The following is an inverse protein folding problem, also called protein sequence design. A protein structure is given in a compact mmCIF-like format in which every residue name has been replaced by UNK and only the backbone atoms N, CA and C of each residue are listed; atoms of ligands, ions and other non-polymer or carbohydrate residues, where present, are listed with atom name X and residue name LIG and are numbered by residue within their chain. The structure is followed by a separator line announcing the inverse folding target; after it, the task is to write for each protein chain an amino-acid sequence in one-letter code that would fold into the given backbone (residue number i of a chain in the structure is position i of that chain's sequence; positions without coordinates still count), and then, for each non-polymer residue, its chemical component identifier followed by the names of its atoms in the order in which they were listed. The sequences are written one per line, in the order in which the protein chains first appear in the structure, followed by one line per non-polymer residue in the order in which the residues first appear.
data_IF_801111518096
#
_entry.id   IF_801111518096
#
_cell.length_a   1.000
_cell.length_b   1.000
_cell.length_c   1.000
_cell.angle_alpha   90.00
_cell.angle_beta   90.00
_cell.angle_gamma   90.00
#
_symmetry.space_group_name_H-M   'P 1'
#
loop_
_entity.id
_entity.type
_entity.pdbx_description
1 polymer ?
#
# COMPACT_ATOMS: atom_id res chain seq x y z
N UNK A 1 19.86 22.40 -19.31
CA UNK A 1 18.43 21.96 -19.02
C UNK A 1 17.72 21.56 -18.12
N UNK A 2 17.10 22.48 -17.25
CA UNK A 2 16.52 21.83 -16.40
C UNK A 2 15.66 20.62 -16.22
N UNK A 3 15.52 19.52 -16.15
CA UNK A 3 14.48 17.98 -15.99
C UNK A 3 14.18 18.69 -14.16
N UNK A 4 13.42 20.06 -14.26
CA UNK A 4 11.21 19.22 -13.63
C UNK A 4 12.14 18.55 -12.58
N UNK A 5 11.30 19.30 -11.32
CA UNK A 5 11.60 18.85 -9.97
C UNK A 5 10.84 17.66 -9.87
N UNK A 6 10.80 16.28 -9.74
CA UNK A 6 9.55 15.27 -9.89
C UNK A 6 8.77 15.96 -8.63
N UNK A 7 7.60 16.38 -9.30
CA UNK A 7 6.35 16.78 -8.33
C UNK A 7 5.56 15.43 -8.59
N UNK A 8 6.48 14.41 -8.53
CA UNK A 8 5.64 13.05 -8.13
C UNK A 8 5.22 13.09 -6.85
N UNK A 9 3.45 12.84 -6.50
CA UNK A 9 2.80 12.61 -5.52
C UNK A 9 3.25 11.83 -4.87
N UNK A 10 4.27 11.49 -3.65
CA UNK A 10 5.20 10.62 -2.76
C UNK A 10 4.09 9.49 -3.15
N UNK A 11 5.11 8.07 -3.56
CA UNK A 11 4.71 6.52 -3.03
C UNK A 11 3.97 6.65 -2.20
N UNK A 12 4.49 7.26 -1.39
CA UNK A 12 3.82 7.36 0.41
C UNK A 12 2.54 8.35 0.75
N UNK A 13 2.29 9.32 -0.04
CA UNK A 13 0.70 10.04 -0.37
C UNK A 13 -0.19 9.46 -0.10
N UNK A 14 -0.68 8.13 -1.06
CA UNK A 14 -1.78 7.43 -0.37
C UNK A 14 -1.74 6.58 0.88
N UNK A 15 -2.80 6.83 1.72
CA UNK A 15 -3.12 6.26 2.63
C UNK A 15 -2.93 4.94 3.14
N UNK A 16 -3.38 4.32 1.96
CA UNK A 16 -3.17 2.97 1.37
C UNK A 16 -1.94 2.15 1.59
N UNK A 17 -1.12 2.70 0.96
CA UNK A 17 0.41 2.30 0.90
C UNK A 17 1.16 2.37 2.32
N UNK A 18 0.73 3.48 3.07
CA UNK A 18 1.21 3.49 4.55
C UNK A 18 0.33 2.44 5.36
N UNK A 19 -0.69 2.64 5.15
CA UNK A 19 -1.42 1.57 5.60
C UNK A 19 -0.97 -0.22 5.41
N UNK A 20 -0.28 -0.20 4.14
CA UNK A 20 -0.22 -1.84 3.61
C UNK A 20 1.58 -2.27 4.14
N UNK A 21 2.51 -1.08 4.80
CA UNK A 21 3.65 -1.00 4.67
C UNK A 21 3.49 -1.37 6.57
N UNK A 22 2.51 -0.75 7.42
CA UNK A 22 2.02 -0.79 8.33
C UNK A 22 1.97 -2.53 8.62
N UNK A 23 0.60 -2.98 7.94
CA UNK A 23 -0.08 -4.01 8.22
C UNK A 23 0.31 -5.12 7.57
N UNK A 24 1.21 -4.96 6.41
CA UNK A 24 1.61 -6.48 5.66
C UNK A 24 0.54 -7.31 5.54
N UNK A 25 0.95 -8.44 5.36
CA UNK A 25 0.14 -9.52 5.37
C UNK A 25 -1.06 -9.54 6.34
N UNK A 26 -0.74 -8.99 7.23
CA UNK A 26 -1.95 -9.08 8.63
C UNK A 26 -3.02 -8.19 7.76
N UNK A 27 -2.81 -6.93 7.14
CA UNK A 27 -3.95 -6.43 6.52
C UNK A 27 -5.13 -7.25 5.59
N UNK A 28 -4.82 -8.72 5.41
CA UNK A 28 -5.64 -9.26 4.35
C UNK A 28 -6.52 -10.51 5.63
N UNK A 29 -6.40 -9.86 7.05
CA UNK A 29 -6.96 -10.60 7.74
C UNK A 29 -7.59 -9.94 9.03
N UNK A 30 -8.83 -9.73 8.62
CA UNK A 30 -9.61 -8.12 9.46
C UNK A 30 -9.11 -7.92 10.95
N UNK A 31 -9.42 -8.98 11.69
CA UNK A 31 -9.37 -9.40 13.09
C UNK A 31 -7.63 -8.35 13.22
N UNK A 32 -6.95 -9.50 12.24
CA UNK A 32 -5.20 -8.77 12.57
C UNK A 32 -4.96 -7.38 12.33
N UNK A 33 -5.29 -7.38 11.34
CA UNK A 33 -5.86 -5.84 10.62
C UNK A 33 -6.39 -4.84 11.85
N UNK A 34 -6.79 -5.19 12.33
CA UNK A 34 -7.97 -4.56 13.53
C UNK A 34 -6.57 -4.05 14.75
N UNK A 35 -6.22 -5.28 15.25
CA UNK A 35 -5.62 -5.17 16.31
C UNK A 35 -3.99 -4.70 15.80
N UNK A 36 -3.60 -4.45 15.01
CA UNK A 36 -2.57 -4.30 14.53
C UNK A 36 -2.42 -2.69 14.37
N UNK A 37 -3.35 -2.06 13.73
CA UNK A 37 -3.91 -1.02 13.42
C UNK A 37 -3.85 0.05 15.14
N UNK A 38 -4.74 -0.58 15.95
CA UNK A 38 -4.96 -0.44 16.79
C UNK A 38 -3.63 -0.39 17.71
N UNK A 39 -2.88 -1.35 18.19
CA UNK A 39 -1.38 -1.60 18.67
C UNK A 39 -0.39 0.12 17.98
N UNK A 40 -0.46 0.12 16.74
CA UNK A 40 0.32 1.26 15.71
C UNK A 40 -0.32 2.11 16.70
N UNK A 41 -1.21 2.68 16.69
CA UNK A 41 -2.35 4.15 16.95
C UNK A 41 -2.18 4.32 18.43
N UNK A 42 -1.87 3.22 19.81
CA UNK A 42 -1.39 3.18 20.63
C UNK A 42 -0.26 3.99 20.70
N UNK A 43 0.99 2.69 20.02
CA UNK A 43 2.24 3.31 20.32
C UNK A 43 2.51 4.91 19.79
N UNK A 44 2.09 5.24 19.04
CA UNK A 44 1.92 6.75 18.04
C UNK A 44 1.30 7.79 19.62
N UNK A 45 0.46 7.29 19.89
CA UNK A 45 -0.01 8.47 21.67
C UNK A 45 0.80 8.62 22.28
N UNK A 46 1.40 7.31 22.45
CA UNK A 46 2.28 7.21 23.49
C UNK A 46 3.56 7.85 23.38
N UNK A 47 4.29 8.17 22.08
CA UNK A 47 5.59 8.68 21.57
C UNK A 47 5.40 10.22 21.67
N UNK A 48 4.94 10.88 22.03
CA UNK A 48 4.73 12.42 22.09
C UNK A 48 4.64 13.14 20.63
N UNK A 49 4.61 12.15 19.96
CA UNK A 49 4.93 12.89 18.77
C UNK A 49 3.50 13.41 17.89
N UNK A 50 3.58 14.73 17.86
CA UNK A 50 2.74 15.22 17.24
C UNK A 50 2.46 14.49 16.03
N UNK A 51 1.53 13.83 15.84
CA UNK A 51 1.20 13.01 14.24
C UNK A 51 1.13 13.88 13.04
N UNK A 52 0.24 15.43 13.95
CA UNK A 52 -0.02 16.62 12.43
C UNK A 52 1.18 16.84 11.62
N UNK A 53 2.20 16.45 12.53
CA UNK A 53 3.54 16.94 11.62
C UNK A 53 4.38 15.77 11.10
N UNK A 54 4.00 14.53 11.15
CA UNK A 54 4.48 13.32 10.69
C UNK A 54 3.94 13.01 9.06
N UNK A 55 2.48 12.87 9.51
CA UNK A 55 1.23 13.05 8.19
C UNK A 55 0.24 13.43 8.52
N UNK A 56 -0.26 14.46 7.83
CA UNK A 56 -2.10 14.91 7.79
C UNK A 56 -3.07 13.77 8.17
N UNK A 57 -2.17 12.33 6.89
CA UNK A 57 -3.18 11.53 7.31
C UNK A 57 -3.21 10.21 8.09
N UNK A 58 -2.38 10.56 9.16
CA UNK A 58 -2.51 9.51 10.28
C UNK A 58 -3.46 10.38 11.45
N UNK A 59 -4.11 11.15 11.71
CA UNK A 59 -5.60 11.44 12.48
C UNK A 59 -6.51 10.58 11.86
N UNK A 60 -6.68 10.65 10.68
CA UNK A 60 -7.66 10.01 9.73
C UNK A 60 -7.95 8.14 10.42
N UNK A 61 -6.03 7.99 10.47
CA UNK A 61 -5.67 6.23 10.31
C UNK A 61 -6.22 6.00 11.64
N UNK A 62 -5.94 6.35 12.53
CA UNK A 62 -6.54 6.31 13.78
C UNK A 62 -7.45 6.69 14.64
N UNK A 63 -8.79 7.12 14.13
CA UNK A 63 -10.16 7.41 14.29
C UNK A 63 -11.27 6.35 14.93
N UNK A 64 -11.17 6.11 15.84
CA UNK A 64 -11.86 4.72 16.97
C UNK A 64 -13.37 4.85 15.93
N UNK A 65 -13.48 3.55 15.93
CA UNK A 65 -15.04 3.21 14.36
C UNK A 65 -14.84 3.05 13.55
N UNK A 66 -13.54 3.56 12.76
CA UNK A 66 -13.38 4.02 11.38
C UNK A 66 -12.29 2.28 10.91
N UNK A 67 -11.90 1.80 11.99
CA UNK A 67 -10.75 0.65 11.41
C UNK A 67 -11.16 -0.34 10.73
N UNK A 68 -12.20 -0.75 11.32
CA UNK A 68 -13.07 -2.07 10.48
C UNK A 68 -13.27 -1.81 9.00
N UNK A 69 -13.60 -0.40 8.74
CA UNK A 69 -14.09 0.35 7.38
C UNK A 69 -12.47 0.10 6.49
N UNK A 70 -11.76 0.82 7.31
CA UNK A 70 -10.51 1.07 6.72
C UNK A 70 -9.62 -0.30 6.18
N UNK A 71 -9.64 -1.64 7.25
CA UNK A 71 -9.27 -2.87 6.78
C UNK A 71 -9.34 -3.29 5.46
N UNK A 72 -10.84 -3.32 5.51
CA UNK A 72 -11.91 -3.65 4.42
C UNK A 72 -11.69 -3.30 3.21
N UNK A 73 -11.38 -1.46 3.35
CA UNK A 73 -11.38 -0.77 1.96
C UNK A 73 -9.60 -1.27 1.54
N UNK A 74 -8.92 -1.17 2.65
CA UNK A 74 -6.96 -1.43 2.45
C UNK A 74 -7.12 -3.16 1.82
N UNK A 75 -7.56 -3.57 2.24
CA UNK A 75 -7.73 -5.47 1.63
C UNK A 75 -8.44 -5.26 0.21
N UNK A 76 -9.40 -4.92 0.29
CA UNK A 76 -10.11 -5.27 -1.35
C UNK A 76 -9.43 -4.16 -2.27
N UNK A 77 -8.74 -2.79 -1.88
CA UNK A 77 -7.70 -2.51 -3.06
C UNK A 77 -6.40 -3.16 -3.02
N UNK A 78 -5.53 -3.76 -1.63
CA UNK A 78 -5.13 -4.54 -2.28
C UNK A 78 -5.22 -6.16 -3.27
N UNK A 79 -5.91 -6.46 -2.80
CA UNK A 79 -6.63 -7.72 -3.99
C UNK A 79 -7.35 -7.68 -5.24
N UNK A 80 -7.99 -5.84 -5.55
CA UNK A 80 -8.03 -5.74 -6.62
C UNK A 80 -6.38 -5.43 -7.47
N UNK A 81 -5.44 -4.66 -6.82
CA UNK A 81 -4.25 -4.99 -7.48
C UNK A 81 -3.29 -5.75 -7.48
N UNK A 82 -3.64 -6.64 -6.39
CA UNK A 82 -3.37 -7.81 -7.01
C UNK A 82 -3.81 -8.97 -8.05
N UNK A 83 -4.85 -8.86 -8.20
CA UNK A 83 -5.93 -9.43 -9.31
C UNK A 83 -5.45 -8.74 -10.84
N UNK A 84 -5.42 -7.79 -10.73
CA UNK A 84 -5.18 -7.03 -12.04
C UNK A 84 -3.72 -7.14 -12.55
N UNK A 85 -2.62 -7.33 -11.30
CA UNK A 85 -1.01 -7.59 -11.18
C UNK A 85 -1.07 -8.90 -11.95
N UNK A 86 -2.07 -9.98 -11.31
CA UNK A 86 -1.87 -11.47 -11.58
C UNK A 86 -2.46 -11.58 -12.84
N UNK A 87 -3.22 -11.09 -13.52
CA UNK A 87 -4.18 -10.88 -15.00
C UNK A 87 -3.03 -10.75 -16.22
N UNK A 88 -2.35 -9.41 -15.61
CA UNK A 88 -1.50 -8.96 -16.56
C UNK A 88 -0.08 -10.08 -17.03
N UNK A 89 0.28 -10.49 -15.60
CA UNK A 89 1.25 -11.62 -15.76
C UNK A 89 0.63 -13.20 -16.65
N UNK A 90 -0.46 -13.45 -16.08
CA UNK A 90 -0.84 -14.42 -17.04
C UNK A 90 -0.95 -14.29 -18.76
N UNK A 91 -0.91 -13.08 -18.97
CA UNK A 91 -1.08 -12.27 -20.56
C UNK A 91 0.27 -12.53 -21.10
N UNK A 92 1.74 -12.16 -19.94
CA UNK A 92 3.21 -11.76 -20.37
C UNK A 92 3.37 -13.69 -20.70
N UNK A 93 3.30 -14.33 -19.60
CA UNK A 93 3.44 -15.97 -19.54
C UNK A 93 3.39 -16.17 -20.70
N UNK A 94 2.54 -15.80 -21.54
CA UNK A 94 1.75 -16.48 -22.95
C UNK A 94 2.72 -16.12 -23.85
N UNK A 95 3.54 -15.14 -24.07
CA UNK A 95 4.21 -14.79 -25.17
C UNK A 95 5.40 -15.60 -25.01
N UNK A 96 5.99 -15.68 -26.17
CA UNK A 96 7.38 -16.22 -26.51
C UNK A 96 8.06 -14.84 -25.83
N UNK A 97 9.71 -15.28 -25.37
CA UNK A 97 10.66 -14.47 -25.03
C UNK A 97 11.27 -13.39 -25.84
N UNK A 98 10.97 -14.42 -27.00
CA UNK A 98 11.57 -13.00 -28.58
C UNK A 98 10.04 -11.79 -28.67
N UNK A 99 9.06 -12.21 -27.96
CA UNK A 99 8.13 -11.04 -28.04
C UNK A 99 7.87 -10.48 -26.59
N UNK A 100 8.86 -10.40 -25.52
CA UNK A 100 8.62 -9.61 -24.47
C UNK A 100 9.12 -8.55 -24.66
N UNK A 101 8.22 -7.47 -24.27
CA UNK A 101 8.67 -5.71 -24.08
C UNK A 101 9.61 -5.67 -22.85
N UNK A 102 10.00 -4.45 -22.84
CA UNK A 102 10.54 -3.96 -21.75
C UNK A 102 9.24 -3.16 -20.91
N UNK A 103 8.28 -3.23 -21.27
CA UNK A 103 6.61 -2.92 -20.55
C UNK A 103 5.99 -4.09 -20.08
N UNK A 104 6.54 -4.88 -20.19
CA UNK A 104 6.06 -6.57 -19.73
C UNK A 104 7.07 -6.58 -18.15
N UNK A 105 8.16 -6.37 -18.06
CA UNK A 105 8.76 -6.10 -17.56
C UNK A 105 8.91 -4.97 -16.10
N UNK A 106 8.10 -3.62 -17.05
CA UNK A 106 7.65 -2.74 -16.11
C UNK A 106 6.57 -3.09 -14.82
N UNK A 107 6.41 -4.30 -15.02
CA UNK A 107 5.68 -4.97 -13.70
C UNK A 107 6.12 -5.65 -12.62
N UNK A 108 7.77 -5.29 -12.92
CA UNK A 108 8.44 -6.11 -11.75
C UNK A 108 8.50 -4.84 -10.30
N UNK A 109 8.45 -3.61 -10.90
CA UNK A 109 8.31 -2.49 -9.83
C UNK A 109 7.09 -2.73 -8.51
N UNK A 110 5.95 -3.61 -9.27
CA UNK A 110 4.87 -4.29 -8.79
C UNK A 110 5.18 -5.01 -7.41
N UNK A 111 5.82 -5.98 -8.33
CA UNK A 111 6.74 -7.05 -7.45
C UNK A 111 6.93 -6.64 -6.35
N UNK A 112 7.94 -5.48 -6.24
CA UNK A 112 9.16 -5.46 -5.02
C UNK A 112 8.23 -5.22 -4.08
N UNK A 113 7.31 -4.60 -4.71
CA UNK A 113 6.30 -3.41 -3.69
C UNK A 113 5.24 -4.60 -2.75
N UNK A 114 4.88 -5.50 -3.21
CA UNK A 114 4.25 -6.65 -2.61
C UNK A 114 4.81 -7.91 -1.93
N UNK A 115 5.89 -7.90 -2.01
CA UNK A 115 7.19 -8.81 -1.40
C UNK A 115 7.58 -8.30 -0.06
N UNK A 116 7.37 -6.81 0.28
CA UNK A 116 7.46 -6.43 1.41
C UNK A 116 6.19 -6.58 2.57
#
# INVERSE_FOLDING_TARGET
RRAAAAQGASLYEEEEILLALILKKDAMEEQKCEEKLKKYCETLKDSSLDLKKIHVKQEGLCENGKMKNKCTVLKTKIETKCNTFKEKLKTVIKKDIKNLEDTDCANEQQCLFLEG
#
